data_IF_224716902393
#
_entry.id   IF_224716902393
#
_cell.length_a   1.000
_cell.length_b   1.000
_cell.length_c   1.000
_cell.angle_alpha   90.00
_cell.angle_beta   90.00
_cell.angle_gamma   90.00
#
_symmetry.space_group_name_H-M   'P 1'
#
loop_
_entity.id
_entity.type
_entity.pdbx_description
1 polymer ?
#
# COMPACT_ATOMS: atom_id res chain seq x y z
N UNK A 1 -9.82 -18.31 -3.62
CA UNK A 1 -9.07 -16.24 -3.65
C UNK A 1 -9.84 -15.28 -4.10
N UNK A 2 -10.74 -15.10 -2.82
CA UNK A 2 -11.88 -14.02 -2.95
C UNK A 2 -11.52 -12.65 -3.16
N UNK A 3 -10.42 -12.01 -2.82
CA UNK A 3 -9.28 -11.35 -2.81
C UNK A 3 -7.96 -11.04 -3.36
N UNK A 4 -7.33 -10.35 -4.06
CA UNK A 4 -5.96 -10.63 -4.54
C UNK A 4 -5.42 -8.66 -4.34
N UNK A 5 -4.38 -8.25 -3.25
CA UNK A 5 -4.35 -7.13 -3.24
C UNK A 5 -2.75 -6.80 -3.90
N UNK A 6 -2.80 -6.09 -5.06
CA UNK A 6 -1.22 -5.79 -5.38
C UNK A 6 -0.52 -4.57 -5.18
N UNK A 7 0.48 -4.65 -4.96
CA UNK A 7 1.18 -3.72 -4.01
C UNK A 7 2.48 -3.46 -4.54
N UNK A 8 3.22 -3.01 -5.81
CA UNK A 8 3.70 -3.07 -6.84
C UNK A 8 4.24 -1.61 -6.94
N UNK A 9 5.85 -1.50 -7.13
CA UNK A 9 6.35 -0.10 -7.92
C UNK A 9 6.89 0.68 -6.88
N UNK A 10 7.31 0.68 -6.04
CA UNK A 10 8.05 1.21 -4.71
C UNK A 10 9.68 0.66 -4.97
N UNK A 11 9.43 -0.45 -5.27
CA UNK A 11 11.02 -0.88 -5.64
C UNK A 11 11.41 -0.66 -7.58
N UNK A 12 10.37 -0.71 -8.17
CA UNK A 12 10.36 -0.90 -9.45
C UNK A 12 11.23 0.36 -9.89
N UNK A 13 10.25 1.51 -9.11
CA UNK A 13 10.93 2.86 -9.28
C UNK A 13 12.16 3.41 -8.92
N UNK A 14 13.20 2.76 -8.44
CA UNK A 14 14.80 3.12 -8.35
C UNK A 14 15.08 3.67 -9.82
N UNK A 15 16.47 4.13 -9.15
CA UNK A 15 16.94 4.95 -10.49
C UNK A 15 17.58 3.90 -11.43
N UNK A 16 18.12 3.97 -12.32
CA UNK A 16 18.67 3.26 -13.27
C UNK A 16 20.47 2.93 -12.66
N UNK A 17 20.94 2.48 -12.71
CA UNK A 17 22.47 1.96 -12.16
C UNK A 17 22.37 2.23 -10.56
N UNK A 18 21.49 2.14 -9.70
CA UNK A 18 21.57 1.91 -8.25
C UNK A 18 22.02 0.32 -8.20
N UNK A 19 22.75 0.49 -7.65
CA UNK A 19 23.55 -0.99 -6.97
C UNK A 19 22.59 -1.91 -6.17
N UNK A 20 21.51 -1.65 -6.29
CA UNK A 20 20.35 -2.40 -5.31
C UNK A 20 20.06 -3.39 -6.73
N UNK A 21 20.20 -3.42 -7.85
CA UNK A 21 19.40 -3.68 -8.60
C UNK A 21 17.90 -3.96 -8.83
N UNK A 22 17.03 -3.17 -8.43
CA UNK A 22 15.82 -3.42 -7.92
C UNK A 22 15.16 -2.68 -9.49
N UNK A 23 15.78 -1.39 -10.02
CA UNK A 23 15.06 -0.78 -11.10
C UNK A 23 14.13 -1.74 -12.38
N UNK A 24 12.86 -1.37 -12.68
CA UNK A 24 12.31 -1.62 -13.91
C UNK A 24 11.90 -0.97 -14.55
N UNK A 25 12.10 -0.82 -15.58
CA UNK A 25 11.72 -0.12 -16.19
C UNK A 25 10.34 0.76 -16.58
N UNK A 26 9.50 1.82 -16.60
CA UNK A 26 8.64 1.98 -16.11
C UNK A 26 7.50 1.42 -17.44
N UNK A 27 7.62 1.31 -18.69
CA UNK A 27 7.03 0.90 -19.12
C UNK A 27 6.81 -1.08 -19.15
N UNK A 28 8.18 -1.08 -18.56
CA UNK A 28 7.64 -2.72 -18.37
C UNK A 28 7.04 -2.71 -17.41
N UNK A 29 7.10 -1.84 -16.28
CA UNK A 29 6.33 -2.64 -15.01
C UNK A 29 4.77 -1.93 -15.31
N UNK A 30 4.68 -1.41 -16.55
CA UNK A 30 2.85 -1.48 -16.89
C UNK A 30 2.56 -2.41 -17.34
N UNK A 31 3.70 -2.97 -18.21
CA UNK A 31 3.52 -4.40 -18.66
C UNK A 31 3.41 -5.67 -17.64
N UNK A 32 4.15 -5.46 -16.99
CA UNK A 32 4.59 -6.32 -15.65
C UNK A 32 2.88 -6.32 -15.03
N UNK A 33 2.42 -5.52 -14.56
CA UNK A 33 0.80 -5.19 -13.72
C UNK A 33 -0.06 -5.39 -14.91
N UNK A 34 -0.04 -5.13 -15.68
CA UNK A 34 -1.36 -5.85 -16.42
C UNK A 34 -1.30 -7.63 -16.93
N UNK A 35 0.00 -8.02 -16.85
CA UNK A 35 -0.14 -9.50 -16.84
C UNK A 35 -0.10 -10.19 -15.72
N UNK A 36 0.21 -9.96 -14.53
CA UNK A 36 -0.40 -10.17 -13.40
C UNK A 36 -1.64 -10.33 -13.43
N UNK A 37 -2.35 -9.13 -13.24
CA UNK A 37 -3.40 -9.17 -12.95
C UNK A 37 -4.34 -9.87 -14.13
N UNK A 38 -4.40 -10.40 -15.41
CA UNK A 38 -4.56 -10.89 -16.66
C UNK A 38 -4.34 -12.31 -16.08
N UNK A 39 -3.20 -12.69 -15.38
CA UNK A 39 -2.46 -14.10 -15.78
C UNK A 39 -3.86 -15.61 -15.13
N UNK A 40 -3.88 -16.24 -16.14
CA UNK A 40 -5.13 -17.13 -16.23
C UNK A 40 -4.92 -17.81 -15.05
N UNK A 41 -4.00 -18.11 -14.22
CA UNK A 41 -3.95 -18.82 -13.08
C UNK A 41 -5.06 -17.79 -12.01
N UNK A 42 -4.77 -16.49 -12.03
CA UNK A 42 -5.66 -15.80 -11.37
C UNK A 42 -6.64 -15.46 -11.77
N UNK A 43 -7.13 -15.49 -13.08
CA UNK A 43 -8.42 -15.37 -13.58
C UNK A 43 -9.08 -16.57 -13.07
N UNK A 44 -8.70 -17.64 -13.14
CA UNK A 44 -9.57 -19.03 -12.78
C UNK A 44 -10.10 -19.04 -11.09
N UNK A 45 -9.61 -17.99 -10.79
CA UNK A 45 -9.64 -17.81 -8.94
C UNK A 45 -10.88 -16.80 -9.19
N UNK A 46 -10.84 -15.99 -10.01
CA UNK A 46 -11.90 -14.94 -10.49
C UNK A 46 -12.43 -13.79 -8.58
N UNK A 47 -11.19 -13.59 -8.82
CA UNK A 47 -10.94 -12.81 -7.31
C UNK A 47 -11.46 -11.64 -7.86
N UNK A 48 -11.90 -10.52 -6.35
CA UNK A 48 -11.52 -9.34 -6.49
C UNK A 48 -9.84 -8.45 -6.46
N UNK A 49 -9.70 -8.08 -7.97
CA UNK A 49 -8.27 -7.28 -7.75
C UNK A 49 -8.46 -6.24 -7.53
N UNK A 50 -7.70 -5.88 -6.08
CA UNK A 50 -7.62 -4.67 -5.35
C UNK A 50 -5.94 -4.46 -6.31
N UNK A 51 -5.90 -3.12 -7.63
CA UNK A 51 -4.36 -2.53 -7.33
C UNK A 51 -4.19 -1.36 -6.65
N UNK A 52 -3.05 -1.01 -5.92
CA UNK A 52 -2.87 -0.17 -5.16
C UNK A 52 -1.71 0.41 -5.65
N UNK A 53 -1.26 1.82 -5.63
CA UNK A 53 -0.73 2.61 -6.33
C UNK A 53 0.46 2.22 -5.08
N UNK A 54 2.01 2.58 -5.50
CA UNK A 54 3.01 2.43 -4.77
C UNK A 54 2.58 4.01 -3.67
N UNK A 55 3.06 4.03 -2.46
CA UNK A 55 3.25 5.02 -1.78
C UNK A 55 3.98 6.65 -2.09
N UNK A 56 3.91 7.16 -1.43
CA UNK A 56 4.94 8.39 -1.76
C UNK A 56 5.95 8.14 -1.30
N UNK A 57 7.00 8.91 -1.54
CA UNK A 57 8.59 8.70 -1.24
C UNK A 57 8.79 9.97 -0.92
N UNK A 58 9.39 10.34 0.24
CA UNK A 58 10.18 10.83 0.76
C UNK A 58 11.74 11.34 0.38
N UNK A 59 11.91 11.71 -0.30
CA UNK A 59 13.05 11.85 -1.08
C UNK A 59 14.15 12.87 0.08
N UNK A 60 13.77 14.08 0.68
CA UNK A 60 14.15 14.09 1.62
C UNK A 60 15.11 13.40 2.70
N UNK A 61 14.14 12.78 3.41
CA UNK A 61 14.10 11.61 4.24
C UNK A 61 15.44 10.23 3.86
N UNK A 62 14.96 9.99 2.35
CA UNK A 62 15.63 8.64 2.05
C UNK A 62 17.20 9.30 1.38
N UNK A 63 17.23 10.04 1.26
CA UNK A 63 19.01 10.51 0.48
C UNK A 63 20.09 10.23 1.25
N UNK A 64 20.05 10.67 2.60
CA UNK A 64 20.96 10.69 3.61
C UNK A 64 20.94 9.14 3.73
N UNK A 65 20.35 8.44 3.98
CA UNK A 65 20.44 6.94 4.49
C UNK A 65 21.08 6.20 3.06
N UNK A 66 20.14 6.59 1.69
CA UNK A 66 21.11 6.16 0.15
C UNK A 66 22.51 6.00 0.72
N UNK A 67 23.26 7.54 0.42
CA UNK A 67 24.64 7.64 1.05
C UNK A 67 25.19 6.64 2.00
N UNK A 68 24.31 6.17 3.65
CA UNK A 68 24.88 5.71 3.95
C UNK A 68 25.55 4.10 3.81
N UNK A 69 24.42 4.10 3.20
CA UNK A 69 24.67 2.59 1.95
C UNK A 69 24.83 2.75 1.04
N UNK A 70 26.15 3.50 1.15
CA UNK A 70 27.31 3.34 -0.30
C UNK A 70 26.75 4.01 -1.38
N UNK A 71 25.77 4.37 -1.91
CA UNK A 71 25.34 5.52 -2.92
C UNK A 71 25.79 7.17 -2.70
N UNK A 72 26.48 7.26 -4.26
CA UNK A 72 26.57 8.68 -4.44
C UNK A 72 25.46 9.66 -4.05
N UNK A 73 24.30 9.21 -4.21
CA UNK A 73 23.47 10.19 -3.53
C UNK A 73 22.00 9.41 -3.77
N UNK A 74 20.85 10.35 -3.72
CA UNK A 74 19.10 9.73 -3.87
C UNK A 74 19.57 8.20 -5.10
N UNK A 75 18.75 7.39 -4.19
CA UNK A 75 18.53 5.92 -5.39
C UNK A 75 16.89 5.89 -6.01
N UNK A 76 16.29 6.85 -5.01
CA UNK A 76 15.44 7.00 -5.52
C UNK A 76 14.21 8.71 -5.41
N UNK A 77 13.66 9.32 -6.26
CA UNK A 77 13.07 10.75 -6.27
C UNK A 77 11.56 10.46 -6.40
N UNK A 78 11.08 11.28 -5.75
CA UNK A 78 9.91 11.50 -5.35
C UNK A 78 9.07 11.81 -6.82
N UNK A 79 9.03 12.30 -7.77
CA UNK A 79 8.66 12.86 -9.00
C UNK A 79 8.79 11.23 -9.99
N UNK A 80 9.65 10.52 -9.81
CA UNK A 80 9.55 8.70 -10.43
C UNK A 80 8.52 8.34 -9.63
N UNK A 81 8.93 8.33 -8.43
CA UNK A 81 8.32 7.37 -7.75
C UNK A 81 6.40 7.51 -7.68
N UNK A 82 6.19 8.82 -7.79
CA UNK A 82 4.90 9.43 -8.36
C UNK A 82 4.42 9.10 -10.27
N UNK A 83 5.53 8.67 -10.68
CA UNK A 83 5.22 8.37 -12.01
C UNK A 83 4.64 6.85 -12.21
N UNK A 84 5.42 5.62 -11.27
CA UNK A 84 5.19 4.67 -11.32
C UNK A 84 3.37 4.75 -10.74
N UNK A 85 3.16 5.48 -9.66
CA UNK A 85 2.12 5.68 -9.52
C UNK A 85 0.91 5.71 -10.02
N UNK A 86 1.11 6.91 -11.13
CA UNK A 86 0.46 7.22 -12.21
C UNK A 86 0.22 6.13 -13.12
N UNK A 87 1.30 5.46 -13.81
CA UNK A 87 1.05 3.84 -14.15
C UNK A 87 -0.07 3.29 -13.53
N UNK A 88 0.47 2.88 -12.31
CA UNK A 88 -0.59 2.46 -11.64
C UNK A 88 -2.23 2.38 -12.02
N UNK A 89 -2.31 3.85 -11.59
CA UNK A 89 -3.78 4.25 -11.91
C UNK A 89 -4.25 3.78 -13.78
N UNK A 90 -3.20 4.11 -14.70
CA UNK A 90 -3.50 3.92 -15.62
C UNK A 90 -4.17 2.20 -16.03
N UNK A 91 -3.06 1.34 -15.15
CA UNK A 91 -3.16 -0.34 -15.29
C UNK A 91 -4.81 -0.55 -15.17
N UNK A 92 -5.18 0.22 -13.92
CA UNK A 92 -6.32 0.10 -12.86
C UNK A 92 -7.63 0.17 -14.11
N UNK A 93 -7.39 1.57 -14.89
CA UNK A 93 -8.18 2.04 -15.73
C UNK A 93 -8.76 1.25 -16.55
N UNK A 94 -7.42 1.13 -17.04
CA UNK A 94 -7.34 0.03 -18.51
C UNK A 94 -7.93 -1.52 -18.72
N UNK A 95 -8.16 -1.98 -17.36
CA UNK A 95 -8.48 -3.29 -16.96
C UNK A 95 -9.77 -3.28 -16.52
N UNK A 96 -10.97 -3.23 -17.15
CA UNK A 96 -12.25 -3.87 -16.43
C UNK A 96 -12.28 -4.90 -15.42
N UNK A 97 -13.00 -4.41 -14.40
CA UNK A 97 -12.80 -5.27 -13.04
C UNK A 97 -11.77 -5.56 -12.36
N UNK A 98 -10.97 -4.55 -12.64
CA UNK A 98 -10.02 -4.30 -11.53
C UNK A 98 -10.30 -2.62 -10.82
N UNK A 99 -10.17 -2.78 -9.51
CA UNK A 99 -10.48 -1.67 -7.99
C UNK A 99 -8.77 -1.24 -8.10
N UNK A 100 -8.81 -0.03 -8.35
CA UNK A 100 -7.79 1.02 -8.02
C UNK A 100 -8.24 1.22 -6.40
N UNK A 101 -6.80 1.02 -5.91
CA UNK A 101 -6.32 1.79 -4.33
C UNK A 101 -5.97 2.71 -4.59
N UNK A 102 -5.82 4.24 -4.67
CA UNK A 102 -4.83 4.88 -4.78
C UNK A 102 -4.31 5.20 -2.91
N UNK A 103 -3.23 4.43 -2.72
CA UNK A 103 -2.33 4.38 -1.65
C UNK A 103 -2.13 5.86 -1.32
N UNK A 104 -1.16 6.12 -2.98
CA UNK A 104 -0.51 7.39 -2.94
C UNK A 104 -1.26 8.86 -2.56
N UNK A 105 -2.48 8.97 -2.92
CA UNK A 105 -2.88 10.13 -2.80
C UNK A 105 -3.86 9.89 -1.45
N UNK A 106 -4.17 8.87 -1.03
CA UNK A 106 -4.74 8.95 0.04
C UNK A 106 -3.53 9.23 1.18
N UNK A 107 -2.61 8.91 1.39
CA UNK A 107 -1.48 9.30 2.14
C UNK A 107 -0.69 10.93 2.22
N UNK A 108 -0.38 11.05 0.66
CA UNK A 108 0.00 12.69 0.83
C UNK A 108 -1.57 13.55 0.90
N UNK A 109 -2.55 13.18 0.86
CA UNK A 109 -3.97 14.01 1.57
C UNK A 109 -3.59 13.88 2.98
N UNK A 110 -3.42 12.93 3.44
CA UNK A 110 -3.57 12.57 5.13
C UNK A 110 -2.18 13.56 5.89
N UNK A 111 -1.15 13.12 4.68
CA UNK A 111 0.20 13.99 5.11
C UNK A 111 -0.34 15.89 5.21
N UNK A 112 -0.89 16.20 3.99
CA UNK A 112 -1.08 17.36 4.43
C UNK A 112 -2.19 18.07 4.99
N UNK A 113 -3.24 17.01 5.38
CA UNK A 113 -3.90 17.09 6.41
C UNK A 113 -3.22 17.50 7.75
N UNK A 114 -1.89 16.70 7.94
CA UNK A 114 -1.30 16.82 9.22
C UNK A 114 -0.48 18.19 9.19
N UNK A 115 -0.22 18.77 8.19
CA UNK A 115 1.23 19.92 7.91
C UNK A 115 0.53 20.75 7.09
N UNK A 116 -0.85 21.86 7.19
CA UNK A 116 -1.42 21.91 6.01
C UNK A 116 -0.50 23.33 5.40
N UNK A 117 0.20 23.86 6.66
CA UNK A 117 1.22 25.21 6.17
C UNK A 117 2.58 24.54 5.63
N UNK A 118 2.84 23.59 5.31
CA UNK A 118 4.47 22.94 4.70
C UNK A 118 3.52 22.70 2.69
N UNK A 119 2.68 22.52 2.32
CA UNK A 119 2.20 22.80 1.49
C UNK A 119 0.99 23.75 0.64
N UNK A 120 1.98 24.13 -0.47
CA UNK A 120 1.29 25.18 -1.24
C UNK A 120 0.54 24.30 -2.31
N UNK A 121 -0.69 24.13 -2.80
CA UNK A 121 -1.59 23.78 -4.07
C UNK A 121 -0.96 24.19 -5.07
N UNK A 122 -0.82 23.45 -5.92
CA UNK A 122 0.14 23.09 -7.33
C UNK A 122 1.76 23.41 -6.97
N UNK A 123 2.29 23.68 -6.01
CA UNK A 123 3.78 23.50 -5.82
C UNK A 123 4.30 22.17 -5.72
N UNK A 124 5.53 22.35 -5.30
CA UNK A 124 6.29 20.55 -5.21
C UNK A 124 5.73 20.02 -4.27
N UNK A 125 6.04 18.60 -4.22
CA UNK A 125 4.99 17.58 -3.27
C UNK A 125 5.73 17.83 -1.82
N UNK A 126 4.92 17.40 -0.70
CA UNK A 126 5.66 17.12 0.19
C UNK A 126 6.87 15.89 0.21
N UNK A 127 7.86 16.02 0.72
CA UNK A 127 9.47 15.16 0.70
C UNK A 127 9.96 15.32 -0.24
N UNK A 128 9.61 16.20 -1.26
CA UNK A 128 10.43 16.49 -2.36
C UNK A 128 11.15 17.62 -2.12
N UNK A 129 12.45 17.54 -2.62
CA UNK A 129 13.63 18.36 -2.54
C UNK A 129 13.52 19.68 -2.62
N UNK A 130 12.66 20.03 -3.47
CA UNK A 130 12.05 21.22 -4.28
C UNK A 130 11.24 21.95 -3.11
N UNK A 131 10.50 21.39 -2.65
CA UNK A 131 9.13 22.02 -1.56
C UNK A 131 10.26 22.22 -0.41
N UNK A 132 11.68 20.95 0.14
CA UNK A 132 12.11 21.45 1.47
C UNK A 132 11.62 20.92 2.77
N UNK A 133 10.08 20.66 2.98
CA UNK A 133 9.70 19.59 3.92
C UNK A 133 8.74 17.95 3.92
N UNK A 134 9.43 17.76 4.73
CA UNK A 134 8.78 16.31 4.84
C UNK A 134 6.99 16.48 5.18
N UNK A 135 6.71 17.11 5.84
CA UNK A 135 5.73 17.69 6.84
C UNK A 135 5.22 16.13 7.13
N UNK A 136 3.68 16.08 7.04
CA UNK A 136 3.14 14.74 7.36
C UNK A 136 3.53 13.42 7.11
N UNK A 137 4.22 13.32 5.98
CA UNK A 137 5.24 12.39 5.86
C UNK A 137 6.21 11.72 6.55
N UNK A 138 6.72 12.29 7.36
CA UNK A 138 7.67 11.98 8.32
C UNK A 138 6.98 11.27 9.28
N UNK A 139 5.53 11.30 9.80
CA UNK A 139 4.74 10.78 10.41
C UNK A 139 4.29 9.52 10.06
N UNK A 140 3.90 9.45 8.67
CA UNK A 140 3.33 8.43 8.01
C UNK A 140 4.25 7.31 7.40
N UNK A 141 5.42 7.40 7.60
CA UNK A 141 6.48 6.83 6.16
C UNK A 141 7.94 6.95 7.47
N UNK A 142 7.61 6.05 8.01
CA UNK A 142 9.25 5.36 9.51
C UNK A 142 10.88 5.96 8.52
N UNK A 143 10.78 5.19 7.79
CA UNK A 143 12.04 5.71 6.91
C UNK A 143 11.85 6.71 5.64
N UNK A 144 10.88 7.24 5.28
CA UNK A 144 10.91 8.04 4.03
C UNK A 144 10.22 6.96 2.91
N UNK A 145 10.18 5.80 3.08
CA UNK A 145 9.69 4.95 2.18
C UNK A 145 8.41 3.30 2.89
N UNK A 146 8.98 2.78 4.04
CA UNK A 146 8.33 2.19 4.43
C UNK A 146 6.68 2.94 5.51
N UNK A 147 5.80 2.18 5.15
CA UNK A 147 5.01 3.25 6.15
C UNK A 147 4.97 3.23 7.77
N UNK A 148 4.99 3.83 8.44
CA UNK A 148 4.73 3.53 10.03
C UNK A 148 3.31 2.62 10.55
N UNK A 149 3.46 3.07 11.41
CA UNK A 149 1.63 2.21 11.99
C UNK A 149 0.68 2.97 11.47
N UNK A 150 0.85 4.28 11.53
CA UNK A 150 -0.13 5.54 11.29
C UNK A 150 -0.04 5.71 9.47
N UNK A 151 0.95 4.68 8.92
CA UNK A 151 0.42 5.18 7.15
C UNK A 151 -0.01 3.66 7.04
N UNK A 152 0.05 2.46 7.81
CA UNK A 152 -0.49 1.15 7.74
C UNK A 152 -2.07 1.33 7.81
N UNK A 153 -2.18 2.44 9.11
CA UNK A 153 -3.81 2.68 8.81
C UNK A 153 -4.38 3.48 8.12
N UNK A 154 -3.76 4.47 7.27
CA UNK A 154 -4.08 5.35 6.05
C UNK A 154 -4.45 3.97 5.10
N UNK A 155 -3.59 3.02 4.93
CA UNK A 155 -3.51 2.16 3.78
C UNK A 155 -4.71 1.08 4.24
N UNK A 156 -4.88 0.54 5.55
CA UNK A 156 -6.24 -0.01 5.74
C UNK A 156 -7.23 0.59 5.41
N UNK A 157 -7.57 1.80 6.09
CA UNK A 157 -8.88 2.44 5.72
C UNK A 157 -8.92 2.57 4.37
N UNK A 158 -7.92 2.54 3.42
CA UNK A 158 -8.17 2.66 2.10
C UNK A 158 -8.88 1.77 1.25
N UNK A 159 -8.55 0.29 2.14
CA UNK A 159 -8.52 -1.12 1.85
C UNK A 159 -10.12 -1.38 1.72
N UNK A 160 -10.59 -1.06 3.45
CA UNK A 160 -11.80 -1.65 3.95
C UNK A 160 -12.84 -1.11 3.04
N UNK A 161 -13.20 -0.08 2.65
CA UNK A 161 -14.48 -0.22 1.87
C UNK A 161 -14.72 -1.26 0.69
N UNK A 162 -13.28 -1.60 0.46
CA UNK A 162 -13.26 -2.84 -0.97
C UNK A 162 -13.39 -4.37 -0.96
N UNK A 163 -13.20 -4.61 0.68
CA UNK A 163 -12.96 -6.23 1.62
C UNK A 163 -13.91 -6.09 2.70
N UNK A 164 -14.30 -8.07 2.85
CA UNK A 164 -14.72 -7.93 4.60
C UNK A 164 -16.48 -7.20 4.50
N UNK A 165 -17.02 -6.53 3.57
CA UNK A 165 -18.26 -6.57 3.47
C UNK A 165 -19.13 -7.12 4.47
N UNK A 166 -18.65 -8.29 4.27
CA UNK A 166 -19.85 -9.47 4.93
C UNK A 166 -19.86 -9.63 6.79
N UNK A 167 -18.58 -8.89 6.76
CA UNK A 167 -18.12 -8.43 8.37
C UNK A 167 -18.91 -6.67 8.79
N UNK A 168 -19.30 -5.76 8.02
CA UNK A 168 -19.60 -4.71 8.36
C UNK A 168 -21.16 -4.53 9.25
N UNK A 169 -20.93 -3.56 9.95
CA UNK A 169 -21.82 -3.60 10.97
C UNK A 169 -22.20 -5.42 11.51
N UNK A 170 -20.99 -6.43 12.05
CA UNK A 170 -21.05 -7.43 12.88
C UNK A 170 -21.47 -6.58 14.31
N UNK A 171 -21.65 -7.22 15.57
CA UNK A 171 -21.72 -7.15 16.57
C UNK A 171 -20.38 -7.72 17.13
N UNK A 172 -19.77 -7.25 18.08
CA UNK A 172 -18.40 -7.87 18.94
C UNK A 172 -18.10 -9.09 19.08
N UNK A 173 -19.44 -9.52 19.34
CA UNK A 173 -20.22 -10.73 20.01
C UNK A 173 -20.51 -11.92 18.51
N UNK A 174 -20.19 -11.03 17.24
CA UNK A 174 -20.88 -11.98 16.17
C UNK A 174 -19.71 -12.57 15.78
N UNK A 175 -19.99 -14.30 15.31
CA UNK A 175 -18.50 -14.85 15.03
C UNK A 175 -18.85 -15.28 13.66
N UNK A 176 -19.75 -14.30 12.39
CA UNK A 176 -19.79 -14.96 11.21
C UNK A 176 -18.53 -14.98 10.59
N UNK A 177 -18.14 -16.04 10.14
CA UNK A 177 -17.31 -15.99 9.08
C UNK A 177 -15.98 -16.90 10.10
N UNK A 178 -16.31 -17.13 11.23
CA UNK A 178 -15.33 -18.16 11.96
C UNK A 178 -15.45 -19.43 11.61
N UNK A 179 -14.18 -20.09 11.00
CA UNK A 179 -13.78 -21.19 10.54
C UNK A 179 -14.30 -22.49 11.52
N UNK A 180 -13.87 -22.24 12.62
CA UNK A 180 -14.21 -22.91 13.86
C UNK A 180 -15.28 -22.21 14.78
N UNK A 181 -16.09 -22.90 15.77
CA UNK A 181 -17.02 -22.31 16.21
C UNK A 181 -16.89 -21.59 17.43
N UNK A 182 -17.64 -20.49 18.48
CA UNK A 182 -16.85 -19.95 19.26
C UNK A 182 -16.65 -21.14 20.46
N UNK A 183 -15.51 -20.91 21.17
CA UNK A 183 -15.57 -21.62 22.12
C UNK A 183 -16.67 -21.74 23.34
N UNK A 184 -17.56 -20.71 23.21
CA UNK A 184 -18.96 -21.39 24.37
C UNK A 184 -19.41 -22.69 23.40
N UNK A 185 -19.91 -22.46 22.34
CA UNK A 185 -20.14 -23.52 21.51
C UNK A 185 -19.55 -24.84 21.56
N UNK A 186 -18.65 -24.69 21.55
CA UNK A 186 -17.55 -25.74 21.63
C UNK A 186 -17.86 -26.71 23.32
N UNK A 187 -17.79 -25.97 23.90
CA UNK A 187 -17.68 -26.17 25.88
C UNK A 187 -19.27 -27.47 26.04
N UNK A 188 -20.58 -26.39 25.28
CA UNK A 188 -21.87 -27.24 25.32
C UNK A 188 -21.71 -28.34 24.75
N UNK A 189 -20.68 -28.74 23.69
CA UNK A 189 -20.59 -30.02 22.95
C UNK A 189 -20.31 -31.29 23.91
N UNK A 190 -19.24 -30.88 24.55
CA UNK A 190 -18.01 -31.58 25.45
C UNK A 190 -18.57 -31.14 26.81
N UNK A 191 -19.78 -31.73 27.52
CA UNK A 191 -19.67 -31.07 29.20
C UNK A 191 -18.44 -31.50 29.98
N UNK A 192 -17.94 -32.37 29.76
CA UNK A 192 -16.85 -33.27 30.11
C UNK A 192 -15.30 -32.93 30.46
N UNK A 193 -15.07 -31.69 29.67
CA UNK A 193 -14.01 -31.00 29.31
C UNK A 193 -13.45 -30.26 30.84
N UNK A 194 -14.25 -30.00 31.66
CA UNK A 194 -13.95 -29.60 32.84
C UNK A 194 -13.93 -30.74 34.08
N UNK A 195 -13.78 -31.84 33.71
CA UNK A 195 -13.52 -32.23 34.85
C UNK A 195 -11.98 -33.32 34.73
N UNK A 196 -11.76 -31.82 35.25
CA UNK A 196 -10.08 -31.93 35.79
C UNK A 196 -9.66 -32.14 37.39
N UNK A 197 -9.76 -33.99 37.27
CA UNK A 197 -9.30 -34.86 38.53
C UNK A 197 -8.04 -34.60 38.29
#
# INVERSE_FOLDING_TARGET
MDYLVLLFGANDAVLPGAITKQHVPIDRYKKNLTKIINHPRIAAHKPHILLVTPPPLDEIKTTPRSIENGHQGAVRKSAISAAYSEVAREVARENPGVILVDLWKAQMDKAISLTPDDYTTGGPWLGDPENGKQGGLDTLLHDGLHMSGSGYQVFYESLKPFIGKEWHGLADDDRKGFVIPDWRELLELKPNLNTGD
#
